data_IF_333632913886
#
_entry.id   IF_333632913886
#
_cell.length_a   1.000
_cell.length_b   1.000
_cell.length_c   1.000
_cell.angle_alpha   90.00
_cell.angle_beta   90.00
_cell.angle_gamma   90.00
#
_symmetry.space_group_name_H-M   'P 1'
#
loop_
_entity.id
_entity.type
_entity.pdbx_description
1 polymer ?
#
# COMPACT_ATOMS: atom_id res chain seq x y z
N UNK A 1 42.82 23.20 -10.97
CA UNK A 1 40.60 23.53 -11.38
C UNK A 1 40.26 22.71 -10.75
N UNK A 2 39.14 23.35 -10.00
CA UNK A 2 38.50 22.29 -9.28
C UNK A 2 37.30 22.05 -9.77
N UNK A 3 36.98 20.65 -9.93
CA UNK A 3 35.91 19.73 -11.15
C UNK A 3 34.82 19.96 -10.16
N UNK A 4 33.90 20.65 -9.04
CA UNK A 4 33.07 20.94 -8.57
C UNK A 4 31.29 20.70 -9.51
N UNK A 5 30.58 20.25 -9.11
CA UNK A 5 29.58 19.88 -10.04
C UNK A 5 28.73 21.10 -10.35
N UNK A 6 27.92 21.70 -11.50
CA UNK A 6 27.61 22.89 -11.37
C UNK A 6 26.49 22.53 -10.57
N UNK A 7 26.45 23.45 -9.96
CA UNK A 7 24.64 24.37 -8.75
C UNK A 7 23.81 25.57 -9.60
N UNK A 8 22.66 25.80 -8.97
CA UNK A 8 21.83 26.64 -9.66
C UNK A 8 22.49 28.27 -8.96
N UNK A 9 23.64 28.14 -8.24
CA UNK A 9 23.51 29.63 -7.49
C UNK A 9 25.72 29.50 -8.00
N UNK A 10 25.78 29.16 -8.96
CA UNK A 10 27.33 28.98 -9.53
C UNK A 10 27.79 29.89 -10.31
N UNK A 11 26.33 30.09 -11.21
CA UNK A 11 26.55 30.86 -12.98
C UNK A 11 25.51 31.85 -12.84
N UNK A 12 25.19 32.70 -13.23
CA UNK A 12 24.55 33.77 -14.23
C UNK A 12 23.61 33.01 -14.73
N UNK A 13 22.62 34.16 -15.52
CA UNK A 13 21.84 33.72 -16.44
C UNK A 13 21.68 32.80 -17.36
N UNK A 14 20.77 31.93 -17.80
CA UNK A 14 20.55 30.82 -18.52
C UNK A 14 20.67 29.48 -18.32
N UNK A 15 21.59 29.42 -17.10
CA UNK A 15 21.57 28.36 -16.41
C UNK A 15 20.11 27.97 -15.88
N UNK A 16 19.42 27.15 -15.88
CA UNK A 16 17.99 26.36 -15.04
C UNK A 16 18.71 25.16 -14.48
N UNK A 17 18.63 24.65 -13.58
CA UNK A 17 18.48 23.03 -12.68
C UNK A 17 17.75 23.30 -11.98
N UNK A 18 16.18 22.29 -12.18
CA UNK A 18 15.52 22.09 -11.16
C UNK A 18 15.89 21.26 -9.83
N UNK A 19 14.50 21.12 -9.03
CA UNK A 19 14.60 20.73 -7.68
C UNK A 19 13.69 19.11 -7.42
N UNK A 20 13.57 18.62 -8.63
CA UNK A 20 13.04 17.30 -8.14
C UNK A 20 11.22 17.65 -7.69
N UNK A 21 10.64 19.02 -8.26
CA UNK A 21 9.21 18.89 -7.76
C UNK A 21 8.08 18.19 -8.57
N UNK A 22 8.59 18.24 -9.54
CA UNK A 22 8.04 17.41 -10.68
C UNK A 22 7.31 18.28 -11.55
N UNK A 23 6.53 17.82 -12.50
CA UNK A 23 5.81 18.84 -13.34
C UNK A 23 3.86 18.84 -13.99
N UNK A 24 4.19 20.23 -13.05
CA UNK A 24 2.83 20.11 -12.72
C UNK A 24 1.68 20.42 -14.09
N UNK A 25 2.19 21.00 -14.81
CA UNK A 25 1.41 21.23 -16.04
C UNK A 25 2.19 21.22 -16.74
N UNK A 26 2.00 22.62 -18.39
CA UNK A 26 3.02 22.53 -19.10
C UNK A 26 3.01 24.15 -18.71
N UNK A 27 4.07 24.08 -20.49
CA UNK A 27 4.48 25.87 -20.95
C UNK A 27 3.47 26.20 -21.99
N UNK A 28 2.70 27.28 -22.08
CA UNK A 28 2.25 27.80 -23.73
C UNK A 28 3.38 28.21 -24.23
N UNK A 29 2.89 28.36 -25.44
CA UNK A 29 3.98 29.20 -26.49
C UNK A 29 4.07 30.52 -26.36
N UNK A 30 3.70 31.33 -25.83
CA UNK A 30 3.90 32.48 -25.09
C UNK A 30 4.49 32.60 -24.11
N UNK A 31 5.11 31.69 -23.60
CA UNK A 31 5.93 31.18 -22.40
C UNK A 31 5.66 31.64 -21.14
N UNK A 32 4.23 31.26 -20.55
CA UNK A 32 3.23 31.23 -19.35
C UNK A 32 3.13 29.66 -19.10
N UNK A 33 2.90 29.30 -17.96
CA UNK A 33 3.01 28.14 -17.72
C UNK A 33 1.57 27.78 -17.13
N UNK A 34 0.80 27.00 -17.72
CA UNK A 34 -0.36 26.66 -17.53
C UNK A 34 -0.63 25.18 -16.52
N UNK A 35 -1.15 25.34 -15.71
CA UNK A 35 -1.00 24.02 -14.26
C UNK A 35 -2.25 22.60 -14.93
N UNK A 36 -1.88 21.87 -14.54
CA UNK A 36 -2.72 20.67 -14.95
C UNK A 36 -3.27 19.78 -13.49
N UNK A 37 -4.43 20.02 -13.50
CA UNK A 37 -4.99 19.84 -11.87
C UNK A 37 -4.86 18.23 -11.65
N UNK A 38 -4.96 17.54 -12.49
CA UNK A 38 -4.77 16.61 -12.67
C UNK A 38 -3.67 15.80 -11.95
N UNK A 39 -2.58 16.80 -12.30
CA UNK A 39 -1.14 16.14 -12.09
C UNK A 39 -0.40 16.69 -10.64
N UNK A 40 -1.41 17.97 -10.09
CA UNK A 40 -1.40 18.18 -8.77
C UNK A 40 -1.79 17.34 -7.70
N UNK A 41 -0.62 17.03 -6.66
CA UNK A 41 -0.65 15.98 -5.57
C UNK A 41 -1.43 16.62 -4.56
N UNK A 42 -2.09 15.93 -3.98
CA UNK A 42 -3.55 16.27 -2.80
C UNK A 42 -2.87 14.87 -1.72
N UNK A 43 -3.17 15.92 -0.21
CA UNK A 43 -2.43 14.66 1.05
C UNK A 43 -4.05 14.64 1.26
N UNK A 44 -4.49 13.73 1.22
CA UNK A 44 -6.01 13.74 1.25
C UNK A 44 -5.96 13.17 2.84
N UNK A 45 -6.96 13.97 4.03
CA UNK A 45 -7.03 13.75 5.01
C UNK A 45 -8.50 13.35 5.60
N UNK A 46 -8.51 12.16 6.59
CA UNK A 46 -9.32 11.39 6.52
C UNK A 46 -10.28 12.45 7.65
N UNK A 47 -11.96 11.66 7.39
CA UNK A 47 -12.72 12.80 8.36
C UNK A 47 -12.65 12.07 9.83
N UNK A 48 -12.51 13.05 10.54
CA UNK A 48 -12.99 12.87 11.99
C UNK A 48 -12.03 12.59 12.72
N UNK A 49 -10.83 12.97 12.27
CA UNK A 49 -9.58 12.54 13.18
C UNK A 49 -9.44 13.27 14.56
N UNK A 50 -9.77 14.24 14.83
CA UNK A 50 -9.60 14.85 15.89
C UNK A 50 -10.75 13.63 16.92
N UNK A 51 -11.55 13.11 16.43
CA UNK A 51 -12.51 11.91 17.59
C UNK A 51 -11.48 10.84 17.67
N UNK A 52 -10.38 10.70 16.63
CA UNK A 52 -10.21 9.36 16.66
C UNK A 52 -9.29 8.86 17.63
N UNK A 53 -9.15 7.99 18.59
CA UNK A 53 -8.45 8.01 19.95
C UNK A 53 -7.19 6.98 19.87
N UNK A 54 -6.94 6.42 18.61
CA UNK A 54 -5.40 6.17 18.25
C UNK A 54 -4.49 6.85 18.18
N UNK A 55 -3.36 7.45 19.07
CA UNK A 55 -2.36 7.70 19.16
C UNK A 55 -0.90 7.64 18.30
N UNK A 56 -0.13 8.15 18.17
CA UNK A 56 1.29 7.90 18.11
C UNK A 56 2.32 6.80 18.75
N UNK A 57 2.04 6.65 20.20
CA UNK A 57 2.31 5.92 21.19
C UNK A 57 1.58 5.12 21.91
N UNK A 58 2.23 4.10 22.40
CA UNK A 58 1.66 2.53 23.54
C UNK A 58 2.24 3.52 24.56
N UNK A 59 1.48 2.49 25.56
CA UNK A 59 1.84 2.75 27.03
C UNK A 59 2.50 1.60 26.99
N UNK A 60 3.98 1.75 27.93
CA UNK A 60 4.63 0.78 28.27
C UNK A 60 4.17 -0.33 29.17
N UNK A 61 2.98 -0.31 29.32
CA UNK A 61 2.41 -1.22 30.49
C UNK A 61 2.76 -2.12 29.86
N UNK A 62 2.16 -2.03 28.41
CA UNK A 62 1.73 -3.27 27.53
C UNK A 62 3.07 -3.74 27.00
N UNK A 63 3.36 -5.44 27.13
CA UNK A 63 4.08 -5.71 26.25
C UNK A 63 4.08 -6.04 24.59
N UNK A 64 5.49 -5.75 24.19
CA UNK A 64 5.25 -6.23 22.50
C UNK A 64 4.60 -7.22 22.26
N UNK A 65 3.25 -7.46 21.49
CA UNK A 65 2.78 -8.23 20.74
C UNK A 65 3.67 -8.84 19.80
N UNK A 66 4.02 -10.31 19.46
CA UNK A 66 4.60 -11.10 18.43
C UNK A 66 3.32 -11.35 17.65
N UNK A 67 4.28 -11.41 16.24
CA UNK A 67 3.38 -11.90 15.86
C UNK A 67 2.59 -13.81 15.22
N UNK A 68 1.68 -13.66 15.32
CA UNK A 68 0.66 -15.50 15.27
C UNK A 68 1.38 -15.91 14.46
N UNK A 69 1.99 -15.61 13.09
CA UNK A 69 2.50 -16.54 11.88
C UNK A 69 4.13 -16.56 12.23
N UNK A 70 4.44 -18.17 12.23
CA UNK A 70 5.60 -18.65 12.83
C UNK A 70 6.01 -19.82 11.87
N UNK A 71 7.07 -19.95 11.67
CA UNK A 71 7.64 -21.64 11.29
C UNK A 71 8.83 -22.12 11.96
N UNK A 72 8.55 -23.06 11.89
CA UNK A 72 9.76 -23.71 13.18
C UNK A 72 10.69 -24.44 11.96
N UNK A 73 12.07 -23.71 12.36
CA UNK A 73 13.12 -23.95 10.91
C UNK A 73 13.78 -24.86 11.88
N UNK A 74 14.21 -26.31 11.36
CA UNK A 74 15.69 -26.88 11.85
C UNK A 74 16.80 -26.72 11.79
N UNK A 75 17.66 -26.01 12.63
CA UNK A 75 19.22 -25.59 12.54
C UNK A 75 19.53 -27.01 13.20
N UNK A 76 21.17 -26.94 12.36
CA UNK A 76 21.92 -27.54 13.82
C UNK A 76 21.60 -27.42 15.33
N UNK A 77 21.10 -28.46 15.76
CA UNK A 77 21.28 -28.55 17.50
C UNK A 77 20.00 -27.54 17.91
N UNK A 78 19.02 -27.77 17.21
CA UNK A 78 17.21 -27.61 17.39
C UNK A 78 16.69 -26.78 16.85
N UNK A 79 15.63 -26.99 17.05
CA UNK A 79 14.01 -26.10 16.13
C UNK A 79 14.30 -24.89 16.83
N UNK A 80 14.20 -23.76 15.81
CA UNK A 80 14.05 -22.47 15.91
C UNK A 80 13.13 -21.80 15.67
N UNK A 81 11.60 -21.31 16.15
CA UNK A 81 10.84 -20.66 15.49
C UNK A 81 11.17 -19.30 15.62
N UNK A 82 10.83 -19.37 13.73
CA UNK A 82 11.09 -17.82 13.29
C UNK A 82 9.74 -17.54 12.79
N UNK A 83 9.65 -15.96 12.98
CA UNK A 83 8.27 -15.24 12.41
C UNK A 83 8.66 -15.40 10.69
N UNK A 84 6.93 -15.72 10.20
CA UNK A 84 6.75 -15.87 8.92
C UNK A 84 5.69 -14.64 8.26
N UNK A 85 5.99 -14.19 7.37
CA UNK A 85 4.97 -13.28 6.55
C UNK A 85 3.96 -13.53 6.61
N UNK A 86 2.65 -12.94 6.36
CA UNK A 86 1.36 -13.52 6.42
C UNK A 86 1.17 -13.49 4.96
N UNK A 87 0.39 -15.23 4.53
CA UNK A 87 0.71 -15.72 3.11
C UNK A 87 -0.58 -15.41 2.63
N UNK A 88 -0.72 -16.05 1.51
CA UNK A 88 -2.12 -15.96 0.58
C UNK A 88 -3.27 -16.02 1.63
N UNK A 89 -3.13 -17.78 1.20
CA UNK A 89 -3.71 -18.74 2.30
C UNK A 89 -4.52 -18.55 3.26
N UNK A 90 -3.46 -17.83 4.15
CA UNK A 90 -3.83 -16.76 5.98
C UNK A 90 -5.09 -16.14 5.64
N UNK A 91 -4.41 -15.48 4.58
CA UNK A 91 -6.05 -14.24 4.20
C UNK A 91 -7.12 -14.92 3.71
N UNK A 92 -6.69 -15.98 2.98
CA UNK A 92 -8.20 -16.72 2.72
C UNK A 92 -8.71 -17.41 3.76
N UNK A 93 -8.21 -17.77 4.63
CA UNK A 93 -8.46 -18.55 6.16
C UNK A 93 -9.15 -17.03 6.41
N UNK A 94 -8.82 -16.61 6.99
CA UNK A 94 -9.21 -15.36 7.51
C UNK A 94 -10.85 -14.59 6.60
N UNK A 95 -10.33 -14.40 5.67
CA UNK A 95 -11.65 -13.65 4.92
C UNK A 95 -12.92 -14.70 4.89
N UNK A 96 -12.53 -15.65 4.92
CA UNK A 96 -13.72 -16.84 4.97
C UNK A 96 -14.33 -17.02 6.01
N UNK A 97 -13.69 -16.96 7.47
CA UNK A 97 -13.98 -17.02 8.66
C UNK A 97 -14.59 -15.39 8.94
N UNK A 98 -14.46 -14.15 8.72
CA UNK A 98 -14.74 -12.73 8.85
C UNK A 98 -15.92 -12.80 8.01
N UNK A 99 -16.08 -13.35 6.50
CA UNK A 99 -17.20 -13.06 5.75
C UNK A 99 -18.35 -14.21 5.48
N UNK A 100 -18.80 -14.72 6.84
CA UNK A 100 -19.35 -16.26 5.95
C UNK A 100 -20.60 -15.97 5.68
N UNK A 101 -21.27 -14.42 5.13
CA UNK A 101 -22.46 -14.66 4.60
C UNK A 101 -22.22 -14.51 3.04
N UNK A 102 -21.02 -13.46 2.38
CA UNK A 102 -20.61 -13.87 1.15
C UNK A 102 -20.39 -15.34 0.63
N UNK A 103 -19.29 -15.72 1.46
CA UNK A 103 -19.34 -16.95 1.05
C UNK A 103 -20.09 -18.17 1.10
N UNK A 104 -20.61 -18.40 1.75
CA UNK A 104 -22.30 -18.46 1.91
C UNK A 104 -22.92 -18.57 0.70
N UNK A 105 -23.11 -17.13 0.13
CA UNK A 105 -23.59 -17.14 -1.17
C UNK A 105 -23.09 -17.84 -2.53
N UNK A 106 -21.56 -17.76 -2.16
CA UNK A 106 -20.95 -17.85 -3.58
C UNK A 106 -20.91 -19.31 -3.24
N UNK A 107 -21.04 -20.44 -2.25
CA UNK A 107 -21.22 -21.63 -2.19
C UNK A 107 -22.36 -22.41 -2.64
N UNK A 108 -23.12 -21.29 -2.47
CA UNK A 108 -24.63 -21.72 -2.92
C UNK A 108 -24.89 -21.55 -4.59
N UNK A 109 -24.29 -20.28 -5.51
CA UNK A 109 -23.80 -20.10 -6.53
C UNK A 109 -22.87 -21.30 -7.59
N UNK A 110 -21.92 -21.53 -6.69
CA UNK A 110 -21.20 -22.64 -7.08
C UNK A 110 -21.85 -24.27 -6.98
N UNK A 111 -23.05 -24.32 -6.43
CA UNK A 111 -23.38 -25.51 -6.79
C UNK A 111 -25.03 -25.82 -7.32
N UNK A 112 -25.26 -24.29 -8.17
CA UNK A 112 -25.75 -23.95 -9.29
C UNK A 112 -26.27 -24.51 -10.27
N UNK A 113 -24.82 -24.96 -10.89
CA UNK A 113 -24.28 -25.02 -12.44
C UNK A 113 -24.41 -26.73 -12.99
N UNK A 114 -24.79 -27.97 -11.72
CA UNK A 114 -24.85 -28.95 -12.04
C UNK A 114 -26.32 -29.41 -12.25
N UNK A 115 -27.49 -28.40 -12.62
CA UNK A 115 -28.76 -29.19 -12.28
C UNK A 115 -29.06 -28.65 -13.81
N UNK A 116 -28.83 -27.67 -14.34
CA UNK A 116 -29.68 -27.29 -15.26
C UNK A 116 -29.10 -27.77 -16.84
N UNK A 117 -27.84 -29.17 -16.79
CA UNK A 117 -27.27 -29.46 -18.07
C UNK A 117 -28.10 -31.36 -18.58
N UNK A 118 -29.15 -31.50 -17.41
CA UNK A 118 -29.50 -32.55 -17.80
C UNK A 118 -30.84 -32.37 -18.41
N UNK A 119 -31.74 -31.88 -18.70
CA UNK A 119 -32.76 -31.64 -19.13
C UNK A 119 -33.04 -30.89 -20.51
N UNK A 120 -32.50 -31.37 -21.63
CA UNK A 120 -33.02 -31.67 -23.21
C UNK A 120 -33.29 -32.59 -23.70
N UNK A 121 -34.39 -33.18 -23.89
CA UNK A 121 -35.05 -33.78 -24.86
C UNK A 121 -35.31 -33.53 -26.28
#
# INVERSE_FOLDING_TARGET
MARLRLTTKQVNGGYYKGNRTGSMGYFAKNGSYVIDWKKVRTYAVPENLDQFKLTPFVTKRMAPTKGKYTNELAKRGGVVTVERAFGAKDYLDMWASDNGREVLEQERLEKEPESTETTRQ
#
